data_IF_905328858203
#
_entry.id   IF_905328858203
#
_cell.length_a   1.000
_cell.length_b   1.000
_cell.length_c   1.000
_cell.angle_alpha   90.00
_cell.angle_beta   90.00
_cell.angle_gamma   90.00
#
_symmetry.space_group_name_H-M   'P 1'
#
loop_
_entity.id
_entity.type
_entity.pdbx_description
1 polymer ?
#
# COMPACT_ATOMS: atom_id res chain seq x y z
N UNK A 1 1.08 25.19 15.84
CA UNK A 1 1.37 23.97 17.15
C UNK A 1 -0.23 23.57 17.19
N UNK A 2 -1.37 24.11 17.38
CA UNK A 2 -3.01 23.43 17.21
C UNK A 2 -3.06 22.59 16.63
N UNK A 3 -2.81 23.24 14.63
CA UNK A 3 -3.02 22.31 13.86
C UNK A 3 -2.71 20.76 13.51
N UNK A 4 -1.48 21.44 13.78
CA UNK A 4 -0.70 19.84 13.52
C UNK A 4 -0.84 18.92 14.73
N UNK A 5 -1.20 19.28 16.53
CA UNK A 5 -1.76 18.15 17.15
C UNK A 5 -3.47 17.64 16.27
N UNK A 6 -3.98 18.46 15.79
CA UNK A 6 -5.49 18.05 15.27
C UNK A 6 -5.78 16.72 13.87
N UNK A 7 -4.27 17.27 13.03
CA UNK A 7 -3.53 15.82 12.50
C UNK A 7 -3.13 15.03 12.30
N UNK A 8 -2.51 14.69 13.25
CA UNK A 8 -1.68 13.69 13.65
C UNK A 8 -1.72 11.97 13.58
N UNK A 9 -3.48 12.32 14.73
CA UNK A 9 -4.38 10.82 13.89
C UNK A 9 -4.25 10.32 12.89
N UNK A 10 -4.57 11.41 12.05
CA UNK A 10 -4.98 11.21 10.57
C UNK A 10 -3.87 10.96 10.00
N UNK A 11 -2.75 11.46 9.88
CA UNK A 11 -1.75 10.82 9.74
C UNK A 11 -1.00 9.34 10.26
N UNK A 12 -1.13 9.04 11.33
CA UNK A 12 -0.96 7.36 12.14
C UNK A 12 -1.48 6.15 11.41
N UNK A 13 -3.50 6.75 11.40
CA UNK A 13 -4.03 6.51 10.61
C UNK A 13 -3.72 5.97 9.19
N UNK A 14 -3.40 6.90 8.21
CA UNK A 14 -2.75 6.84 6.97
C UNK A 14 -1.39 6.20 7.09
N UNK A 15 -0.34 6.12 7.39
CA UNK A 15 1.00 5.34 8.23
C UNK A 15 0.55 3.76 8.42
N UNK A 16 -0.43 3.68 9.00
CA UNK A 16 -0.92 2.18 9.39
C UNK A 16 -1.71 1.64 8.42
N UNK A 17 -2.46 2.11 7.33
CA UNK A 17 -2.89 1.66 6.40
C UNK A 17 -2.06 1.37 5.45
N UNK A 18 -1.10 2.06 5.13
CA UNK A 18 0.08 2.13 4.24
C UNK A 18 1.00 0.27 4.70
N UNK A 19 1.48 0.24 6.03
CA UNK A 19 2.39 -0.47 6.81
C UNK A 19 1.58 -1.69 6.38
N UNK A 20 -0.38 -1.44 6.37
CA UNK A 20 -0.59 -3.50 6.13
C UNK A 20 -0.80 -3.74 4.86
N UNK A 21 -1.05 -2.19 3.84
CA UNK A 21 -0.91 -2.78 2.41
C UNK A 21 0.09 -3.50 2.25
N UNK A 22 1.75 -2.80 2.57
CA UNK A 22 2.70 -3.88 2.03
C UNK A 22 2.73 -4.73 3.00
N UNK A 23 2.55 -5.54 3.90
CA UNK A 23 2.12 -6.31 4.69
C UNK A 23 1.60 -7.93 4.16
N UNK A 24 0.79 -7.10 4.14
CA UNK A 24 -0.23 -8.01 3.08
C UNK A 24 0.10 -8.84 1.71
N UNK A 25 0.66 -7.78 0.77
CA UNK A 25 0.84 -7.84 -0.44
C UNK A 25 2.43 -7.70 -1.05
N UNK A 26 3.30 -7.09 -0.42
CA UNK A 26 4.50 -7.13 -0.43
C UNK A 26 5.69 -7.89 0.28
N UNK A 27 5.38 -8.35 1.57
CA UNK A 27 5.34 -9.16 2.44
C UNK A 27 5.65 -10.66 2.49
N UNK A 28 5.86 -11.15 3.90
CA UNK A 28 6.22 -12.33 3.54
C UNK A 28 4.82 -13.16 3.44
N UNK A 29 4.26 -12.58 4.08
CA UNK A 29 2.48 -13.19 4.13
C UNK A 29 2.17 -13.93 3.23
N UNK A 30 2.21 -12.70 1.72
CA UNK A 30 1.96 -13.55 0.45
C UNK A 30 3.07 -14.36 -0.60
N UNK A 31 4.17 -14.01 0.12
CA UNK A 31 4.84 -14.96 -0.51
C UNK A 31 5.00 -16.43 -0.14
N UNK A 32 4.62 -17.00 1.35
CA UNK A 32 4.30 -17.99 2.43
C UNK A 32 3.29 -18.41 1.26
N UNK A 33 2.17 -17.78 1.37
CA UNK A 33 1.03 -18.02 1.05
C UNK A 33 1.18 -18.76 -0.33
N UNK A 34 1.36 -18.06 -1.12
CA UNK A 34 1.55 -18.69 -2.92
C UNK A 34 2.76 -19.91 -2.99
N UNK A 35 3.83 -20.18 -1.90
CA UNK A 35 4.45 -21.12 -1.79
C UNK A 35 3.79 -21.99 -1.25
N UNK A 36 3.04 -22.30 -0.40
CA UNK A 36 1.92 -23.45 0.24
C UNK A 36 0.89 -24.14 -0.82
N UNK A 37 0.30 -23.16 -1.21
CA UNK A 37 -0.38 -23.79 -2.29
C UNK A 37 0.34 -24.18 -3.80
N UNK A 38 1.23 -24.61 -3.53
CA UNK A 38 2.33 -25.33 -4.49
C UNK A 38 3.10 -24.57 -5.25
N UNK A 39 2.71 -22.72 -5.29
CA UNK A 39 3.93 -22.04 -6.48
C UNK A 39 5.36 -22.30 -6.31
N UNK A 40 6.15 -22.62 -6.96
CA UNK A 40 7.13 -22.65 -7.77
C UNK A 40 8.27 -20.96 -7.05
N UNK A 41 9.05 -21.05 -6.88
CA UNK A 41 10.20 -20.02 -6.10
C UNK A 41 9.93 -19.02 -7.26
N UNK A 42 10.17 -19.36 -8.49
CA UNK A 42 9.87 -18.57 -9.58
C UNK A 42 8.76 -18.29 -10.13
N UNK A 43 7.82 -18.45 -9.92
CA UNK A 43 5.99 -17.87 -9.88
C UNK A 43 6.11 -16.72 -9.34
N UNK A 44 6.86 -17.25 -7.55
CA UNK A 44 6.47 -16.08 -6.09
C UNK A 44 7.32 -15.21 -7.09
N UNK A 45 8.46 -15.06 -7.41
CA UNK A 45 9.02 -13.98 -7.51
C UNK A 45 8.52 -12.79 -9.40
N UNK A 46 8.04 -13.50 -10.04
CA UNK A 46 7.65 -13.60 -10.75
C UNK A 46 6.01 -11.92 -10.72
N UNK A 47 5.04 -13.02 -10.26
CA UNK A 47 3.91 -12.38 -9.24
C UNK A 47 4.47 -11.09 -8.48
N UNK A 48 5.40 -11.02 -7.46
CA UNK A 48 5.93 -10.14 -6.72
C UNK A 48 6.41 -9.01 -7.87
N UNK A 49 7.07 -9.23 -8.85
CA UNK A 49 7.65 -8.54 -9.90
C UNK A 49 6.97 -7.51 -10.26
N UNK A 50 5.78 -8.03 -10.94
CA UNK A 50 4.60 -8.16 -11.53
C UNK A 50 3.64 -6.64 -11.10
N UNK A 51 3.35 -6.97 -9.72
CA UNK A 51 2.75 -6.37 -8.66
C UNK A 51 3.80 -5.23 -8.44
N UNK A 52 5.50 -5.46 -8.34
CA UNK A 52 5.89 -4.09 -8.08
C UNK A 52 5.82 -3.16 -9.50
N UNK A 53 5.72 -3.59 -10.08
CA UNK A 53 5.99 -3.21 -11.81
C UNK A 53 4.65 -2.29 -11.64
N UNK A 54 3.67 -2.79 -11.36
CA UNK A 54 2.39 -2.02 -11.53
C UNK A 54 2.62 -0.92 -10.41
N UNK A 55 3.04 -0.92 -9.40
CA UNK A 55 3.44 0.78 -8.63
C UNK A 55 3.97 1.73 -9.02
N UNK A 56 5.20 1.25 -9.79
CA UNK A 56 6.29 1.52 -10.20
C UNK A 56 5.66 2.71 -11.61
N UNK A 57 4.87 2.13 -12.33
CA UNK A 57 3.99 2.65 -13.24
C UNK A 57 3.01 3.34 -12.89
N UNK A 58 2.22 3.19 -11.93
CA UNK A 58 1.19 4.33 -10.98
C UNK A 58 2.24 5.31 -10.55
N UNK A 59 3.44 5.55 -9.91
CA UNK A 59 4.57 6.11 -9.85
C UNK A 59 4.65 7.06 -10.81
N UNK A 60 5.14 6.93 -11.90
CA UNK A 60 5.29 7.38 -13.07
C UNK A 60 4.06 7.86 -13.08
N UNK A 61 2.67 7.93 -13.59
CA UNK A 61 1.73 8.38 -14.24
C UNK A 61 1.47 9.21 -13.57
N UNK A 62 1.42 9.05 -12.03
CA UNK A 62 1.46 9.92 -10.56
C UNK A 62 2.23 11.48 -11.06
N UNK A 63 3.53 10.72 -11.01
CA UNK A 63 4.36 12.26 -11.20
C UNK A 63 3.97 13.40 -12.38
N UNK A 64 3.01 12.97 -13.63
CA UNK A 64 3.05 13.92 -14.50
C UNK A 64 1.79 13.98 -14.18
N UNK A 65 0.90 13.30 -13.59
CA UNK A 65 -0.57 13.90 -13.40
C UNK A 65 -0.99 14.58 -12.12
N UNK A 66 -0.23 14.52 -11.08
CA UNK A 66 -0.73 14.90 -9.89
C UNK A 66 -0.91 16.55 -9.99
N UNK A 67 -0.16 17.13 -10.12
CA UNK A 67 -0.17 19.16 -10.42
C UNK A 67 -1.33 19.24 -11.32
N UNK A 68 -1.95 18.27 -12.13
CA UNK A 68 -3.24 18.47 -12.99
C UNK A 68 -4.68 17.62 -12.51
N UNK A 69 -4.91 17.07 -10.97
CA UNK A 69 -5.23 16.50 -10.82
C UNK A 69 -5.74 17.43 -9.42
N UNK A 70 -7.11 18.29 -9.67
CA UNK A 70 -8.15 18.73 -8.77
C UNK A 70 -8.46 18.34 -7.48
N UNK A 71 -8.69 17.30 -7.61
CA UNK A 71 -9.01 16.66 -6.33
C UNK A 71 -8.27 15.90 -5.28
N UNK A 72 -7.08 16.09 -5.30
CA UNK A 72 -6.45 16.05 -4.42
C UNK A 72 -6.25 14.61 -3.67
N UNK A 73 -7.81 15.05 -2.52
CA UNK A 73 -7.67 15.11 -1.56
C UNK A 73 -8.70 13.80 -1.81
N UNK A 74 -9.67 13.41 -2.44
CA UNK A 74 -10.44 12.20 -2.53
C UNK A 74 -9.38 10.88 -3.43
N UNK A 75 -7.99 11.03 -4.31
CA UNK A 75 -7.49 10.39 -4.29
C UNK A 75 -6.24 9.76 -3.17
N UNK A 76 -5.93 10.60 -3.01
CA UNK A 76 -5.86 10.34 -1.26
C UNK A 76 -6.40 9.27 -0.74
N UNK A 77 -7.10 9.76 -0.32
CA UNK A 77 -8.59 8.83 0.39
C UNK A 77 -8.88 7.14 -0.09
N UNK A 78 -8.66 7.66 -1.75
CA UNK A 78 -9.11 6.57 -2.92
C UNK A 78 -7.97 5.29 -2.27
N UNK A 79 -6.88 6.18 -2.20
CA UNK A 79 -5.47 5.29 -2.50
C UNK A 79 -5.40 4.41 -0.23
N UNK A 80 -5.74 5.31 -0.08
CA UNK A 80 -6.06 4.17 1.50
C UNK A 80 -7.00 3.21 1.68
N UNK A 81 -8.13 3.67 1.06
CA UNK A 81 -8.85 2.59 0.92
C UNK A 81 -8.69 1.37 0.12
N UNK A 82 -7.68 1.45 -1.05
CA UNK A 82 -7.24 0.44 -1.81
C UNK A 82 -6.01 -0.57 -0.99
N UNK A 83 -5.45 0.22 0.47
CA UNK A 83 -4.50 -0.72 1.15
C UNK A 83 -5.05 -1.30 2.06
N UNK A 84 -6.81 -1.22 2.12
CA UNK A 84 -7.79 -2.20 3.05
C UNK A 84 -7.83 -3.10 3.14
N UNK A 85 -8.35 -3.78 1.37
CA UNK A 85 -8.76 -4.57 0.48
C UNK A 85 -7.76 -5.97 1.03
N UNK A 86 -6.66 -5.85 1.20
CA UNK A 86 -5.84 -7.11 1.66
C UNK A 86 -6.53 -7.87 2.53
N UNK A 87 -6.71 -6.97 3.36
CA UNK A 87 -7.58 -8.03 4.83
C UNK A 87 -8.76 -8.55 4.86
N UNK A 88 -9.50 -8.28 3.84
CA UNK A 88 -10.78 -8.43 3.28
C UNK A 88 -10.42 -9.83 2.34
N UNK A 89 -9.59 -9.53 1.69
CA UNK A 89 -9.54 -10.95 1.04
C UNK A 89 -8.59 -12.33 1.65
N UNK A 90 -7.51 -12.30 2.22
CA UNK A 90 -6.82 -12.98 3.16
C UNK A 90 -7.59 -13.40 4.29
N UNK A 91 -8.50 -12.16 5.19
CA UNK A 91 -9.77 -13.07 5.80
C UNK A 91 -10.78 -14.27 5.28
N UNK A 92 -11.20 -13.28 3.52
CA UNK A 92 -12.08 -14.54 3.04
C UNK A 92 -11.19 -15.87 3.02
N UNK A 93 -10.32 -16.17 2.53
CA UNK A 93 -9.14 -16.83 2.45
C UNK A 93 -9.15 -17.83 3.74
N UNK A 94 -9.03 -17.31 4.64
CA UNK A 94 -8.96 -17.72 6.10
C UNK A 94 -10.27 -18.42 6.74
N UNK A 95 -10.97 -18.20 6.53
CA UNK A 95 -12.83 -17.92 6.59
C UNK A 95 -13.35 -19.51 5.75
N UNK A 96 -12.33 -19.69 4.05
CA UNK A 96 -12.79 -21.03 3.46
C UNK A 96 -11.45 -21.18 3.08
N UNK A 97 -11.12 -22.28 3.57
CA UNK A 97 -9.62 -22.83 2.89
C UNK A 97 -9.86 -23.60 1.60
N UNK A 98 -11.33 -24.44 2.15
CA UNK A 98 -11.76 -25.05 0.77
C UNK A 98 -11.97 -24.12 -0.72
N UNK A 99 -12.05 -22.91 -0.30
CA UNK A 99 -11.85 -22.31 -1.61
C UNK A 99 -10.79 -21.91 -2.24
N UNK A 100 -9.63 -22.20 -1.40
CA UNK A 100 -8.10 -21.98 -2.07
C UNK A 100 -7.57 -22.93 -3.01
N UNK A 101 -8.54 -22.61 -4.30
CA UNK A 101 -8.16 -22.79 -6.08
C UNK A 101 -7.71 -21.69 -6.69
N UNK A 102 -7.26 -21.81 -8.07
CA UNK A 102 -6.36 -21.36 -9.41
C UNK A 102 -7.67 -19.66 -9.03
N UNK A 103 -8.65 -19.93 -8.92
CA UNK A 103 -9.87 -18.76 -9.00
C UNK A 103 -9.36 -17.50 -7.60
N UNK A 104 -9.08 -18.28 -6.37
CA UNK A 104 -8.33 -17.47 -5.23
C UNK A 104 -6.83 -16.38 -5.78
N UNK A 105 -6.11 -17.61 -6.38
CA UNK A 105 -5.04 -16.95 -6.70
C UNK A 105 -5.38 -15.74 -8.06
N UNK A 106 -5.91 -15.72 -8.85
CA UNK A 106 -6.16 -14.79 -9.68
C UNK A 106 -6.73 -13.60 -8.92
N UNK A 107 -7.90 -14.01 -7.96
CA UNK A 107 -8.23 -12.91 -7.32
C UNK A 107 -7.53 -11.88 -6.25
N UNK A 108 -6.39 -12.70 -5.82
CA UNK A 108 -5.50 -12.34 -5.12
C UNK A 108 -4.26 -11.46 -5.94
N UNK A 109 -4.22 -11.94 -6.62
CA UNK A 109 -3.05 -11.13 -7.89
C UNK A 109 -3.76 -9.66 -8.10
N UNK A 110 -5.06 -10.08 -8.75
CA UNK A 110 -5.59 -9.12 -9.18
C UNK A 110 -5.39 -7.39 -8.02
N UNK A 111 -6.21 -8.19 -7.14
CA UNK A 111 -5.95 -7.31 -5.49
C UNK A 111 -4.93 -6.74 -5.56
N UNK A 112 -3.54 -7.55 -5.57
CA UNK A 112 -2.34 -7.39 -5.51
C UNK A 112 -2.05 -6.43 -6.41
N UNK A 113 -2.17 -6.08 -7.64
CA UNK A 113 -1.46 -5.25 -8.36
C UNK A 113 -2.84 -4.01 -7.94
N UNK A 114 -4.11 -3.82 -7.92
CA UNK A 114 -4.75 -2.58 -7.97
C UNK A 114 -4.61 -1.81 -6.33
N UNK A 115 -3.92 -2.90 -5.33
CA UNK A 115 -3.25 -2.45 -4.25
C UNK A 115 -1.68 -1.67 -4.05
N UNK A 116 -0.80 -1.86 -5.14
CA UNK A 116 0.90 -1.28 -5.31
C UNK A 116 -0.05 -0.40 -6.27
N UNK A 117 -0.97 -0.48 -7.12
CA UNK A 117 -0.92 0.81 -7.76
C UNK A 117 -1.48 1.94 -6.89
N UNK A 118 -2.70 1.83 -5.57
CA UNK A 118 -2.71 2.37 -4.66
C UNK A 118 -1.46 2.90 -3.79
N UNK A 119 -0.96 1.86 -3.72
CA UNK A 119 0.64 2.47 -2.86
C UNK A 119 1.48 3.45 -3.85
N UNK A 120 1.64 2.86 -4.92
CA UNK A 120 2.12 3.64 -5.66
C UNK A 120 1.53 5.07 -6.02
N UNK A 121 0.07 5.32 -5.93
CA UNK A 121 -0.13 6.64 -5.91
C UNK A 121 -0.08 7.50 -4.67
N UNK A 122 -0.73 6.74 -3.28
CA UNK A 122 -0.04 7.12 -2.38
C UNK A 122 1.41 8.08 -2.12
N UNK A 123 2.06 7.18 -2.43
CA UNK A 123 3.50 7.42 -2.39
C UNK A 123 3.91 9.11 -3.05
N UNK A 124 3.45 9.03 -4.27
CA UNK A 124 3.52 10.92 -4.95
C UNK A 124 2.35 11.38 -4.27
N UNK A 125 1.32 11.38 -3.78
CA UNK A 125 0.71 11.93 -3.08
C UNK A 125 0.70 12.37 -1.93
N UNK A 126 1.71 12.37 -0.98
CA UNK A 126 2.10 12.18 0.28
C UNK A 126 2.96 13.67 -0.31
N UNK A 127 4.01 13.43 -1.11
CA UNK A 127 4.85 14.72 -1.36
C UNK A 127 3.92 15.88 -2.08
N UNK A 128 2.58 15.54 -2.55
CA UNK A 128 1.89 16.84 -3.10
C UNK A 128 0.93 17.37 -1.93
N UNK A 129 1.18 16.76 -0.94
CA UNK A 129 0.03 17.17 0.39
C UNK A 129 0.68 17.56 1.93
N UNK A 130 2.31 17.61 1.66
CA UNK A 130 3.11 17.59 3.28
C UNK A 130 2.14 18.73 4.08
N UNK A 131 2.06 19.56 3.86
CA UNK A 131 1.37 20.92 4.62
C UNK A 131 0.09 20.49 5.06
N UNK A 132 -0.60 19.53 4.59
CA UNK A 132 -2.36 19.73 4.65
C UNK A 132 -2.40 18.44 6.30
N UNK A 133 -1.03 17.98 6.25
CA UNK A 133 -1.38 16.85 7.35
C UNK A 133 -0.18 16.76 8.51
N UNK A 134 1.04 17.57 8.08
CA UNK A 134 1.96 17.90 9.15
C UNK A 134 2.74 19.32 8.99
N UNK A 135 2.97 19.77 10.01
CA UNK A 135 3.93 20.69 10.00
C UNK A 135 5.43 20.50 9.19
N UNK A 136 5.82 21.18 8.14
CA UNK A 136 7.14 20.86 7.29
C UNK A 136 8.62 20.74 8.68
N UNK A 137 8.79 21.17 9.38
CA UNK A 137 9.18 20.92 10.51
C UNK A 137 9.20 19.78 11.47
N UNK A 138 8.06 19.26 11.88
CA UNK A 138 8.26 17.74 12.11
C UNK A 138 7.88 16.91 10.83
N UNK A 139 8.14 16.87 9.88
CA UNK A 139 7.80 16.05 8.85
C UNK A 139 9.01 15.12 9.24
N UNK A 140 10.42 15.40 9.09
CA UNK A 140 11.61 14.25 8.96
C UNK A 140 11.63 13.68 10.18
N UNK A 141 11.10 14.08 11.65
CA UNK A 141 10.82 13.03 12.53
C UNK A 141 9.58 11.66 11.91
N UNK A 142 8.61 12.70 11.34
CA UNK A 142 7.50 11.24 11.02
C UNK A 142 8.06 10.70 10.11
N UNK A 143 8.40 11.13 9.54
CA UNK A 143 9.12 10.06 8.06
C UNK A 143 10.09 9.06 8.73
N UNK A 144 11.03 9.54 10.11
CA UNK A 144 11.66 8.48 10.54
C UNK A 144 10.92 7.30 11.12
N UNK A 145 9.64 7.93 11.87
CA UNK A 145 9.05 6.99 12.47
C UNK A 145 8.06 6.01 11.50
N UNK A 146 7.91 6.49 10.66
CA UNK A 146 7.48 5.69 9.64
C UNK A 146 8.36 4.55 8.76
N UNK A 147 9.19 5.17 8.65
CA UNK A 147 11.02 4.34 8.31
C UNK A 147 11.33 3.06 9.11
N UNK A 148 10.95 3.78 10.08
CA UNK A 148 11.24 2.75 11.37
C UNK A 148 10.33 1.69 11.25
N UNK A 149 9.23 1.85 11.56
CA UNK A 149 7.58 1.08 11.68
C UNK A 149 7.46 0.05 10.13
N UNK A 150 8.43 0.78 9.26
CA UNK A 150 7.85 0.14 7.69
C UNK A 150 9.43 -0.87 7.47
N UNK A 151 10.48 -0.64 8.55
CA UNK A 151 11.78 -1.59 8.16
C UNK A 151 12.10 -0.73 7.31
N UNK A 152 12.19 0.42 6.63
CA UNK A 152 12.84 1.38 6.04
C UNK A 152 14.34 1.92 6.73
N UNK A 153 14.62 2.02 7.55
CA UNK A 153 15.79 2.25 8.02
C UNK A 153 16.83 1.37 8.55
N UNK A 154 17.49 0.39 7.62
CA UNK A 154 18.59 0.15 7.76
C UNK A 154 19.93 1.18 7.92
#
# INVERSE_FOLDING_TARGET
MEQSKKNFPKYCIQSLMYSIGLLFFNGAIVQTFLLLIGFDEGRVYFYSSLTQAAQVVMMLLMVFLADRIERKRLLSALSNFLMIIPIGIFAWGAASPEIMSEWYVAVLFTVSVITHGGIGMYSVMTYCLPYKLIDISEYGKFTGISGALGGSIT
#
